data_IF_561915926189
#
_entry.id   IF_561915926189
#
_cell.length_a   1.000
_cell.length_b   1.000
_cell.length_c   1.000
_cell.angle_alpha   90.00
_cell.angle_beta   90.00
_cell.angle_gamma   90.00
#
_symmetry.space_group_name_H-M   'P 1'
#
loop_
_entity.id
_entity.type
_entity.pdbx_description
1 polymer ?
#
# COMPACT_ATOMS: atom_id res chain seq x y z
N UNK A 1 53.40 -49.33 10.94
CA UNK A 1 54.97 -48.25 10.91
C UNK A 1 54.27 -46.84 11.25
N UNK A 2 54.13 -46.50 13.00
CA UNK A 2 54.31 -45.35 13.43
C UNK A 2 53.16 -44.39 13.02
N UNK A 3 52.01 -44.24 14.11
CA UNK A 3 51.69 -42.72 15.50
C UNK A 3 50.95 -42.21 14.26
N UNK A 4 50.54 -40.81 15.28
CA UNK A 4 49.92 -40.64 16.30
C UNK A 4 48.43 -40.56 16.38
N UNK A 5 47.65 -40.36 17.81
CA UNK A 5 46.24 -40.07 18.49
C UNK A 5 46.31 -38.48 19.17
N UNK A 6 45.66 -38.22 18.97
CA UNK A 6 45.01 -37.02 19.87
C UNK A 6 43.10 -36.87 19.84
N UNK A 7 42.73 -37.53 20.99
CA UNK A 7 42.71 -36.89 22.11
C UNK A 7 41.00 -35.63 22.55
N UNK A 8 40.14 -36.83 23.04
CA UNK A 8 39.02 -35.54 23.42
C UNK A 8 39.41 -35.22 25.05
N UNK A 9 39.15 -33.92 25.39
CA UNK A 9 37.98 -33.63 26.81
C UNK A 9 37.26 -32.25 26.83
N UNK A 10 36.10 -32.12 27.46
CA UNK A 10 35.31 -32.37 28.17
C UNK A 10 35.24 -31.27 29.05
N UNK A 11 34.00 -31.05 29.68
CA UNK A 11 33.46 -29.75 30.10
C UNK A 11 33.32 -30.06 31.96
N UNK A 12 33.43 -29.00 32.71
CA UNK A 12 32.82 -28.44 33.87
C UNK A 12 33.39 -27.45 34.42
N UNK A 13 32.44 -26.75 35.46
CA UNK A 13 32.22 -25.36 35.20
C UNK A 13 32.58 -24.92 37.19
N UNK A 14 33.26 -23.47 37.67
CA UNK A 14 32.74 -23.19 39.21
C UNK A 14 32.42 -21.76 39.07
N UNK A 15 31.42 -21.85 40.13
CA UNK A 15 30.80 -20.46 40.75
C UNK A 15 31.71 -20.11 41.46
N UNK A 16 31.73 -18.95 41.96
CA UNK A 16 32.05 -18.10 42.89
C UNK A 16 31.29 -17.02 43.77
N UNK A 17 30.45 -17.14 45.09
CA UNK A 17 29.91 -16.33 45.73
C UNK A 17 30.87 -16.08 47.07
N UNK A 18 31.24 -15.37 47.40
CA UNK A 18 31.57 -14.69 48.70
C UNK A 18 31.37 -13.20 49.49
N UNK A 19 30.61 -13.39 50.02
CA UNK A 19 30.60 -11.83 50.76
C UNK A 19 31.72 -11.59 51.90
N UNK A 20 32.06 -10.44 52.26
CA UNK A 20 32.35 -9.39 53.62
C UNK A 20 32.05 -8.42 53.85
N UNK A 21 31.01 -8.18 55.18
CA UNK A 21 30.67 -6.81 55.80
C UNK A 21 32.16 -6.26 56.14
N UNK A 22 31.91 -4.48 56.12
CA UNK A 22 32.22 -3.74 57.29
C UNK A 22 30.75 -2.89 57.07
N UNK A 23 30.59 -2.50 58.40
CA UNK A 23 29.69 -1.88 59.16
C UNK A 23 29.96 -0.30 59.44
N UNK A 24 29.26 0.49 59.60
CA UNK A 24 28.65 1.85 60.51
C UNK A 24 29.85 2.96 60.44
N UNK A 25 29.01 4.27 60.18
CA UNK A 25 28.49 5.24 60.55
C UNK A 25 28.05 6.45 60.09
N UNK A 26 27.33 7.41 60.35
CA UNK A 26 27.24 8.75 60.59
C UNK A 26 26.00 8.85 59.20
N UNK A 27 25.25 9.54 58.91
CA UNK A 27 24.39 10.39 59.67
C UNK A 27 24.66 11.82 58.78
N UNK A 28 23.62 12.04 57.69
CA UNK A 28 22.66 13.21 57.63
C UNK A 28 22.16 13.03 56.31
N UNK A 29 20.94 14.03 56.02
CA UNK A 29 20.03 13.85 55.04
C UNK A 29 20.78 14.04 53.91
N UNK A 30 19.71 13.29 52.99
CA UNK A 30 20.42 13.17 51.37
C UNK A 30 18.72 13.19 50.68
N UNK A 31 18.32 13.92 50.34
CA UNK A 31 17.24 14.32 48.71
C UNK A 31 17.82 13.42 47.48
N UNK A 32 17.05 11.99 47.21
CA UNK A 32 16.86 11.26 46.17
C UNK A 32 16.95 12.54 45.02
N UNK A 33 17.62 12.48 43.86
CA UNK A 33 17.19 13.54 42.62
C UNK A 33 16.23 12.42 42.16
N UNK A 34 15.04 13.26 41.98
CA UNK A 34 14.26 13.12 40.97
C UNK A 34 14.65 13.24 40.00
N UNK A 35 14.99 12.17 39.03
CA UNK A 35 14.87 11.83 37.56
C UNK A 35 13.89 12.85 36.50
N UNK A 36 13.90 14.44 36.25
CA UNK A 36 13.12 14.87 35.36
C UNK A 36 12.17 13.71 34.46
N UNK A 37 11.38 13.67 33.96
CA UNK A 37 10.74 12.88 33.05
C UNK A 37 11.23 13.19 31.96
N UNK A 38 11.85 12.66 30.48
CA UNK A 38 11.97 12.86 29.54
C UNK A 38 11.24 13.69 29.28
N UNK A 39 11.32 14.37 28.07
CA UNK A 39 10.04 15.27 27.74
C UNK A 39 9.04 14.53 26.89
N UNK A 40 7.97 14.21 26.73
CA UNK A 40 7.42 13.60 26.07
C UNK A 40 7.20 14.27 24.84
N UNK A 41 7.72 13.57 24.13
CA UNK A 41 8.15 14.26 22.09
C UNK A 41 6.15 14.67 21.70
N UNK A 42 5.96 15.57 21.87
CA UNK A 42 4.26 15.94 21.43
C UNK A 42 3.91 14.85 20.41
N UNK A 43 3.37 13.98 20.57
CA UNK A 43 2.33 13.11 19.46
C UNK A 43 1.97 14.31 18.58
N UNK A 44 2.66 14.97 17.45
CA UNK A 44 1.87 15.45 16.87
C UNK A 44 0.42 15.37 15.96
N UNK A 45 -0.70 15.45 16.64
CA UNK A 45 -1.64 15.48 16.23
C UNK A 45 -2.25 16.00 15.24
N UNK A 46 -1.84 15.88 14.05
CA UNK A 46 -2.19 16.53 12.94
C UNK A 46 -3.17 17.50 13.18
N UNK A 47 -3.51 18.98 13.12
CA UNK A 47 -4.80 19.96 13.14
C UNK A 47 -5.42 19.50 11.84
N UNK A 48 -5.39 18.89 11.19
CA UNK A 48 -5.66 18.56 9.50
C UNK A 48 -6.83 17.50 9.63
N UNK A 49 -6.54 16.20 10.04
CA UNK A 49 -7.58 15.09 10.35
C UNK A 49 -8.11 15.34 11.47
N UNK A 50 -9.82 15.45 11.56
CA UNK A 50 -9.97 14.97 12.85
C UNK A 50 -11.27 13.70 12.87
N UNK A 51 -11.93 13.63 14.31
CA UNK A 51 -12.60 12.50 14.34
C UNK A 51 -13.99 12.49 13.81
N UNK A 52 -14.69 11.76 13.31
CA UNK A 52 -16.07 11.99 12.45
C UNK A 52 -16.57 12.74 13.31
N UNK A 53 -17.36 14.00 12.58
CA UNK A 53 -18.30 15.15 13.17
C UNK A 53 -17.49 16.11 13.96
N UNK A 54 -16.01 16.21 14.03
CA UNK A 54 -15.47 17.17 14.76
C UNK A 54 -15.15 18.71 13.88
N UNK A 55 -16.06 18.56 12.72
CA UNK A 55 -15.65 19.85 11.80
C UNK A 55 -13.97 19.89 11.50
N UNK A 56 -13.27 19.18 11.49
CA UNK A 56 -11.80 19.07 11.48
C UNK A 56 -11.82 19.04 9.55
N UNK A 57 -10.89 19.92 8.75
CA UNK A 57 -10.39 20.18 7.60
C UNK A 57 -11.28 19.15 6.87
N UNK A 58 -10.10 17.76 7.29
CA UNK A 58 -10.32 16.41 6.84
C UNK A 58 -11.00 15.57 7.92
N UNK A 59 -12.23 15.04 8.22
CA UNK A 59 -12.86 13.90 9.09
C UNK A 59 -12.26 12.75 8.41
N UNK A 60 -12.26 11.41 9.62
CA UNK A 60 -11.53 10.16 9.33
C UNK A 60 -13.61 9.93 9.41
N UNK A 61 -13.80 8.58 8.42
CA UNK A 61 -14.51 8.20 8.77
C UNK A 61 -15.66 7.39 9.77
N UNK A 62 -16.68 7.64 10.65
CA UNK A 62 -16.84 7.16 11.74
C UNK A 62 -16.33 6.02 12.24
N UNK A 63 -15.54 5.49 13.20
CA UNK A 63 -14.80 3.94 13.87
C UNK A 63 -13.30 4.49 12.74
N UNK A 64 -12.70 4.56 11.82
CA UNK A 64 -11.15 4.77 11.69
C UNK A 64 -10.35 5.19 12.65
N UNK A 65 -9.12 4.57 12.33
CA UNK A 65 -8.43 5.00 13.44
C UNK A 65 -7.64 6.41 13.30
N UNK A 66 -7.02 7.05 13.98
CA UNK A 66 -6.06 7.82 12.91
C UNK A 66 -4.60 7.12 12.21
N UNK A 67 -4.63 7.78 11.08
CA UNK A 67 -3.49 7.37 10.28
C UNK A 67 -1.73 8.11 11.22
N UNK A 68 -1.28 7.01 11.01
CA UNK A 68 0.85 7.22 11.38
C UNK A 68 0.99 8.73 10.16
N UNK A 69 0.46 9.79 10.14
CA UNK A 69 1.52 10.57 9.85
C UNK A 69 3.38 10.74 9.77
N UNK A 70 3.98 10.75 8.71
CA UNK A 70 5.47 10.76 8.68
C UNK A 70 5.87 12.09 9.18
N UNK A 71 6.27 11.96 10.41
CA UNK A 71 7.31 13.21 11.41
C UNK A 71 7.67 14.35 9.97
N UNK A 72 8.73 14.04 9.17
CA UNK A 72 9.30 14.55 8.14
C UNK A 72 8.44 15.41 7.07
N UNK A 73 7.07 14.56 6.95
CA UNK A 73 5.57 15.49 6.45
C UNK A 73 4.42 15.69 6.85
N UNK A 74 4.81 16.25 7.61
CA UNK A 74 3.39 16.75 8.77
C UNK A 74 2.18 17.46 7.61
N UNK A 75 1.05 16.82 7.83
CA UNK A 75 -0.18 17.12 6.74
C UNK A 75 -0.37 18.35 6.81
N UNK A 76 -1.19 19.17 5.74
CA UNK A 76 -1.52 20.46 5.61
C UNK A 76 -2.20 20.85 4.38
N UNK A 77 -3.18 21.00 4.46
CA UNK A 77 -4.71 21.58 3.16
C UNK A 77 -3.53 21.92 2.02
N UNK A 78 -2.41 22.83 2.13
CA UNK A 78 -1.93 23.41 1.14
C UNK A 78 -1.16 22.43 0.37
N UNK A 79 -0.21 21.37 1.22
CA UNK A 79 0.25 20.50 0.58
C UNK A 79 -0.45 19.17 -0.10
N UNK A 80 -2.19 19.01 0.78
CA UNK A 80 -2.60 18.54 -0.41
C UNK A 80 -3.30 18.63 -1.61
N UNK A 81 -3.27 20.13 -1.42
CA UNK A 81 -4.08 20.77 -3.18
C UNK A 81 -3.04 20.71 -3.87
N UNK A 82 -1.72 20.90 -3.33
CA UNK A 82 -0.31 21.13 -4.17
C UNK A 82 0.01 20.16 -5.00
N UNK A 83 -0.26 18.63 -3.76
CA UNK A 83 -0.13 17.42 -4.03
C UNK A 83 -1.16 16.76 -5.42
N UNK A 84 -2.47 17.29 -5.18
CA UNK A 84 -3.44 16.49 -6.42
C UNK A 84 -3.23 17.45 -7.41
N UNK A 85 -2.91 18.80 -7.67
CA UNK A 85 -2.76 19.68 -8.99
C UNK A 85 -1.52 18.38 -9.32
N UNK A 86 0.02 17.88 -9.39
CA UNK A 86 0.64 17.49 -9.64
C UNK A 86 0.34 16.02 -10.02
N UNK A 87 -0.36 15.86 -9.24
CA UNK A 87 -1.03 13.98 -9.54
C UNK A 87 -1.70 14.08 -10.69
N UNK A 88 -2.36 15.17 -11.35
CA UNK A 88 -2.78 15.23 -12.27
C UNK A 88 -2.32 15.72 -13.77
N UNK A 89 -1.36 16.25 -13.29
CA UNK A 89 -0.35 17.24 -13.87
C UNK A 89 0.71 16.30 -14.71
N UNK A 90 0.38 16.35 -16.11
CA UNK A 90 1.46 15.49 -16.81
C UNK A 90 2.62 16.09 -17.52
N UNK A 91 2.94 17.26 -17.05
CA UNK A 91 4.62 17.74 -16.60
C UNK A 91 4.98 17.03 -16.04
N UNK A 92 4.37 16.50 -14.98
CA UNK A 92 5.35 15.09 -14.18
C UNK A 92 6.13 13.97 -15.00
N UNK A 93 5.23 13.62 -16.36
CA UNK A 93 6.26 13.16 -16.92
C UNK A 93 7.71 13.72 -17.69
N UNK A 94 8.73 13.34 -17.68
CA UNK A 94 9.77 13.73 -18.77
C UNK A 94 9.24 13.99 -20.09
N UNK A 95 8.35 13.26 -21.06
CA UNK A 95 7.96 13.87 -22.19
C UNK A 95 6.94 14.31 -22.01
N UNK A 96 6.58 14.88 -21.04
CA UNK A 96 4.99 15.08 -21.20
C UNK A 96 3.72 14.58 -21.51
N UNK A 97 3.56 13.15 -21.59
CA UNK A 97 2.75 12.35 -21.86
C UNK A 97 1.82 11.83 -21.06
N UNK A 98 2.20 12.16 -20.09
CA UNK A 98 1.50 10.77 -18.80
C UNK A 98 1.32 11.83 -17.61
N UNK A 99 0.45 12.17 -16.58
CA UNK A 99 0.71 12.79 -15.15
C UNK A 99 0.16 10.70 -13.89
N UNK A 100 0.44 10.64 -12.66
CA UNK A 100 -0.16 9.86 -11.99
C UNK A 100 -1.77 9.11 -12.41
N UNK A 101 -2.35 9.85 -12.63
CA UNK A 101 -3.81 10.08 -12.59
C UNK A 101 -4.01 8.86 -14.23
N UNK A 102 -2.89 9.04 -15.10
CA UNK A 102 -3.33 8.18 -15.73
C UNK A 102 -2.95 6.59 -15.67
N UNK A 103 -2.50 6.54 -14.71
CA UNK A 103 -2.26 4.75 -14.13
C UNK A 103 -3.24 4.62 -13.00
N UNK A 104 -3.57 6.19 -12.13
CA UNK A 104 -4.58 6.05 -11.02
C UNK A 104 -5.75 6.89 -11.28
N UNK A 105 -6.75 6.03 -12.24
CA UNK A 105 -8.25 6.87 -12.42
C UNK A 105 -9.48 6.63 -11.59
N UNK A 106 -9.41 8.03 -11.11
CA UNK A 106 -10.25 8.16 -9.91
C UNK A 106 -11.30 6.99 -10.18
N UNK A 107 -12.15 6.67 -11.10
CA UNK A 107 -13.58 6.21 -11.36
C UNK A 107 -13.19 4.88 -11.21
N UNK A 108 -11.92 4.33 -11.57
CA UNK A 108 -11.62 2.98 -10.99
C UNK A 108 -10.91 2.98 -9.90
N UNK A 109 -11.38 3.67 -8.54
CA UNK A 109 -10.82 3.38 -7.25
C UNK A 109 -9.17 3.59 -7.44
N UNK A 110 -8.44 4.83 -8.36
CA UNK A 110 -7.46 5.16 -8.47
C UNK A 110 -6.62 4.16 -8.95
N UNK A 111 -7.13 3.25 -9.79
CA UNK A 111 -6.49 2.30 -10.68
C UNK A 111 -6.33 2.27 -12.50
N UNK A 112 -5.63 1.69 -12.86
CA UNK A 112 -5.21 1.76 -14.47
C UNK A 112 -6.58 1.32 -15.14
N UNK A 113 -7.03 -0.35 -14.51
CA UNK A 113 -8.26 -1.31 -15.27
C UNK A 113 -7.47 -2.12 -16.81
N UNK A 114 -6.59 -1.86 -16.72
CA UNK A 114 -5.00 -2.96 -17.54
C UNK A 114 -4.55 -3.69 -16.84
N UNK A 115 -3.93 -5.11 -17.03
CA UNK A 115 -3.54 -6.26 -16.78
C UNK A 115 -2.10 -5.72 -16.09
N UNK A 116 -1.38 -4.76 -17.10
CA UNK A 116 -0.55 -4.37 -16.90
C UNK A 116 -0.18 -2.68 -17.42
N UNK A 117 -0.06 -1.58 -16.35
CA UNK A 117 0.27 -0.58 -16.93
C UNK A 117 1.67 -0.12 -18.01
N UNK A 118 1.45 1.26 -18.58
CA UNK A 118 2.17 1.28 -19.67
C UNK A 118 3.10 2.85 -19.56
N UNK A 119 4.23 2.67 -19.33
CA UNK A 119 4.99 4.13 -18.74
C UNK A 119 4.98 5.21 -20.20
N UNK A 120 5.62 6.10 -19.18
CA UNK A 120 5.45 7.07 -20.48
C UNK A 120 6.27 6.63 -21.66
N UNK A 121 7.37 6.34 -21.47
CA UNK A 121 8.10 5.60 -22.74
C UNK A 121 7.65 4.42 -23.36
N UNK A 122 6.45 4.13 -23.01
CA UNK A 122 5.87 2.91 -23.51
C UNK A 122 6.08 1.60 -23.18
N UNK A 123 7.08 1.77 -21.80
CA UNK A 123 7.60 0.55 -21.39
C UNK A 123 6.33 -0.32 -20.84
N UNK A 124 5.95 -1.41 -20.63
CA UNK A 124 5.45 -2.47 -20.08
C UNK A 124 5.60 -2.90 -18.67
N UNK A 125 5.15 -2.11 -17.62
CA UNK A 125 5.10 -2.37 -16.15
C UNK A 125 5.28 -4.35 -16.01
N UNK A 126 5.55 -4.70 -14.80
CA UNK A 126 5.52 -6.28 -14.61
C UNK A 126 4.49 -6.15 -13.38
N UNK A 127 3.42 -5.62 -12.86
CA UNK A 127 2.49 -5.63 -12.34
C UNK A 127 1.17 -4.47 -12.29
N UNK A 128 0.51 -4.95 -11.82
CA UNK A 128 -0.55 -4.04 -12.19
C UNK A 128 -0.61 -3.22 -10.76
N UNK A 129 -1.18 -1.71 -11.17
CA UNK A 129 -1.67 -0.54 -10.68
C UNK A 129 -2.20 -0.83 -9.59
N UNK A 130 -1.71 -0.86 -7.96
CA UNK A 130 -2.39 -1.06 -6.81
C UNK A 130 -3.64 0.05 -6.85
N UNK A 131 -4.52 -0.23 -6.16
CA UNK A 131 -5.55 0.90 -5.58
C UNK A 131 -4.65 1.48 -4.95
N UNK A 132 -4.99 3.05 -4.75
CA UNK A 132 -5.01 4.09 -4.20
C UNK A 132 -5.84 4.37 -2.90
N UNK A 133 -6.79 3.73 -2.54
CA UNK A 133 -7.89 3.36 -1.88
C UNK A 133 -6.65 3.31 -0.17
N UNK A 134 -7.28 4.00 1.16
CA UNK A 134 -6.54 3.98 2.31
C UNK A 134 -5.17 3.57 1.98
N UNK A 135 -4.66 4.02 0.87
CA UNK A 135 -3.08 3.63 1.19
C UNK A 135 -2.15 4.41 2.51
N UNK A 136 -2.84 5.34 3.14
CA UNK A 136 -2.24 6.19 4.62
C UNK A 136 -2.42 4.74 5.49
N UNK A 137 -2.72 3.97 5.41
CA UNK A 137 -2.67 2.93 6.47
C UNK A 137 -2.04 1.61 5.86
N UNK A 138 -1.16 1.94 4.77
CA UNK A 138 -0.10 0.49 4.55
C UNK A 138 0.85 0.15 5.34
N UNK A 139 1.25 -0.42 5.98
CA UNK A 139 2.48 -1.23 6.56
C UNK A 139 3.55 -0.72 5.49
N UNK A 140 3.38 -1.16 4.67
CA UNK A 140 4.37 -1.26 3.60
C UNK A 140 3.48 -1.33 2.14
N UNK A 141 4.58 -0.14 1.37
CA UNK A 141 3.97 0.43 0.24
C UNK A 141 4.10 -0.40 -0.60
N UNK A 142 3.65 -0.54 -2.27
CA UNK A 142 3.96 -1.31 -3.19
C UNK A 142 3.34 -2.95 -2.72
N UNK A 143 3.45 -3.71 -4.03
CA UNK A 143 2.98 -5.38 -4.12
C UNK A 143 3.96 -6.06 -2.87
N UNK A 144 5.19 -5.87 -2.57
CA UNK A 144 6.34 -6.34 -2.34
C UNK A 144 7.71 -5.99 -1.20
N UNK A 145 7.61 -4.93 -1.49
CA UNK A 145 8.88 -4.48 -0.99
C UNK A 145 9.01 -4.02 0.59
N UNK A 146 9.27 -4.19 1.72
CA UNK A 146 9.14 -4.27 3.14
C UNK A 146 10.37 -2.95 3.42
N UNK A 147 10.88 -2.19 2.55
CA UNK A 147 11.58 -1.43 2.97
C UNK A 147 11.37 -0.02 2.64
N UNK A 148 9.95 0.42 1.90
CA UNK A 148 9.22 1.08 1.28
C UNK A 148 8.11 1.02 2.27
N UNK A 149 7.91 2.08 3.54
CA UNK A 149 7.00 2.12 4.52
C UNK A 149 6.37 3.60 4.75
N UNK A 150 6.44 4.40 3.61
CA UNK A 150 5.78 5.59 3.60
C UNK A 150 5.41 5.82 2.34
N UNK A 151 4.63 6.96 2.00
CA UNK A 151 4.43 7.01 0.45
C UNK A 151 5.42 7.98 0.01
N UNK A 152 5.67 8.96 0.73
CA UNK A 152 7.10 9.93 -0.38
C UNK A 152 7.79 9.10 -0.75
N UNK A 153 8.51 7.79 0.06
CA UNK A 153 9.57 7.45 -0.59
C UNK A 153 8.83 5.92 -1.47
N UNK A 154 7.52 5.75 -1.59
CA UNK A 154 7.18 4.89 -2.74
C UNK A 154 6.70 6.10 -4.11
N UNK A 155 6.25 7.15 -4.08
CA UNK A 155 6.23 8.16 -4.94
C UNK A 155 8.02 8.74 -5.05
N UNK A 156 8.66 8.74 -4.44
CA UNK A 156 10.36 8.56 -4.84
C UNK A 156 10.41 7.71 -6.30
N UNK A 157 10.28 5.86 -5.56
CA UNK A 157 10.57 4.75 -6.40
C UNK A 157 9.91 5.27 -7.89
N UNK A 158 8.66 5.56 -8.17
CA UNK A 158 7.56 5.53 -8.95
C UNK A 158 8.76 6.62 -10.22
N UNK A 159 8.53 7.79 -9.76
CA UNK A 159 9.40 9.10 -10.32
C UNK A 159 10.78 8.77 -11.22
N UNK A 160 11.95 8.14 -10.12
CA UNK A 160 13.09 7.78 -10.31
C UNK A 160 13.08 6.45 -11.02
N UNK A 161 12.14 5.51 -11.32
CA UNK A 161 11.98 3.89 -11.97
C UNK A 161 12.86 4.46 -12.97
N UNK A 162 13.54 3.48 -13.23
CA UNK A 162 14.46 3.42 -14.44
C UNK A 162 14.17 2.05 -15.48
N UNK A 163 13.68 1.10 -14.92
CA UNK A 163 13.79 -0.03 -16.00
C UNK A 163 12.62 -1.03 -14.66
N UNK A 164 11.09 -0.96 -16.04
CA UNK A 164 10.75 -0.27 -16.82
C UNK A 164 10.61 1.06 -16.54
N UNK A 165 10.30 2.04 -17.35
CA UNK A 165 10.25 3.66 -17.04
C UNK A 165 8.74 3.80 -16.57
N UNK A 166 8.40 4.48 -15.46
CA UNK A 166 7.56 5.52 -15.22
C UNK A 166 6.98 6.38 -15.99
N UNK A 167 7.28 7.45 -14.84
CA UNK A 167 7.25 9.20 -15.09
C UNK A 167 8.90 9.77 -15.92
N UNK A 168 9.67 8.69 -15.41
CA UNK A 168 11.12 8.59 -16.11
C UNK A 168 11.74 9.83 -15.78
N UNK A 169 11.90 10.56 -14.55
CA UNK A 169 12.64 11.58 -13.92
C UNK A 169 14.24 11.25 -13.98
N UNK A 170 14.82 9.46 -14.09
CA UNK A 170 16.26 9.43 -13.79
C UNK A 170 17.07 10.39 -15.23
N UNK A 171 17.77 11.14 -14.38
CA UNK A 171 18.74 12.10 -15.81
C UNK A 171 17.76 13.17 -16.07
N UNK A 172 17.00 13.17 -15.38
CA UNK A 172 15.75 14.67 -15.70
C UNK A 172 15.27 15.17 -14.80
N UNK A 173 15.75 15.00 -13.52
CA UNK A 173 15.21 15.62 -12.30
C UNK A 173 15.12 17.04 -12.22
N UNK A 174 16.30 17.87 -12.74
CA UNK A 174 16.43 19.43 -13.01
C UNK A 174 15.55 20.34 -13.78
N UNK A 175 15.56 19.35 -15.02
CA UNK A 175 14.52 20.01 -16.12
C UNK A 175 12.75 19.92 -16.04
N UNK A 176 12.70 18.49 -15.21
CA UNK A 176 11.32 18.87 -14.41
C UNK A 176 11.07 20.08 -13.31
N UNK A 177 11.92 20.22 -12.81
CA UNK A 177 12.14 20.60 -11.48
C UNK A 177 12.07 21.85 -12.04
N UNK A 178 13.17 22.87 -13.14
CA UNK A 178 12.84 23.85 -13.76
C UNK A 178 11.78 24.41 -14.46
N UNK A 179 10.51 23.65 -14.76
CA UNK A 179 9.12 23.58 -15.62
C UNK A 179 8.35 24.33 -14.10
N UNK A 180 8.27 23.58 -13.04
CA UNK A 180 7.65 24.03 -11.80
C UNK A 180 7.85 25.11 -11.19
N UNK A 181 9.48 26.02 -11.71
CA UNK A 181 9.79 27.04 -10.87
C UNK A 181 9.40 28.05 -12.44
N UNK A 182 9.06 27.86 -13.43
CA UNK A 182 8.60 28.79 -14.66
C UNK A 182 6.81 29.25 -13.76
N UNK A 183 6.76 30.23 -13.74
CA UNK A 183 5.54 31.12 -13.37
C UNK A 183 4.53 31.36 -14.22
N UNK A 184 4.49 31.00 -15.59
CA UNK A 184 3.39 31.22 -16.87
C UNK A 184 3.07 29.73 -16.67
N UNK A 185 4.15 28.60 -17.21
CA UNK A 185 3.79 27.69 -17.60
C UNK A 185 3.10 27.46 -19.19
N UNK A 186 3.71 29.13 -19.48
CA UNK A 186 3.00 29.78 -21.15
C UNK A 186 3.99 29.03 -22.38
N UNK A 187 4.72 28.01 -22.14
CA UNK A 187 5.79 27.09 -23.26
C UNK A 187 5.12 25.99 -22.90
N UNK A 188 4.39 25.34 -22.39
CA UNK A 188 3.73 23.72 -21.98
C UNK A 188 3.21 23.68 -23.47
N UNK A 189 3.83 23.36 -24.79
CA UNK A 189 3.41 22.68 -25.67
C UNK A 189 3.25 21.44 -25.79
N UNK A 190 1.39 21.18 -25.58
CA UNK A 190 1.09 19.67 -25.97
C UNK A 190 0.02 19.77 -25.07
N UNK A 191 -0.12 20.31 -23.56
CA UNK A 191 -1.36 19.42 -22.72
C UNK A 191 -2.49 20.95 -22.66
N UNK A 192 -3.60 20.38 -22.41
CA UNK A 192 -4.91 20.91 -22.36
C UNK A 192 -5.17 22.21 -21.57
N UNK A 193 -3.70 22.25 -20.58
CA UNK A 193 -4.05 23.37 -19.43
C UNK A 193 -3.06 24.59 -19.66
N UNK A 194 -3.28 24.71 -20.90
CA UNK A 194 -2.58 26.21 -21.22
C UNK A 194 -3.47 27.86 -21.22
N UNK A 195 -4.65 27.09 -20.54
CA UNK A 195 -5.41 28.65 -19.93
C UNK A 195 -5.25 28.49 -18.31
N UNK A 196 -5.02 28.00 -17.36
CA UNK A 196 -5.50 26.95 -16.10
C UNK A 196 -4.38 26.71 -15.58
N UNK A 197 -2.94 26.75 -15.62
CA UNK A 197 -1.97 27.08 -15.07
C UNK A 197 -1.82 27.16 -13.78
N UNK A 198 -1.34 26.14 -13.00
CA UNK A 198 -1.43 26.50 -11.23
C UNK A 198 -0.21 27.39 -10.98
N UNK A 199 -0.15 28.37 -9.82
CA UNK A 199 1.22 29.36 -9.63
C UNK A 199 2.01 28.52 -8.51
N UNK A 200 2.90 27.36 -9.48
CA UNK A 200 3.56 26.28 -8.41
C UNK A 200 4.74 27.11 -7.27
N UNK A 201 5.38 27.64 -8.26
CA UNK A 201 6.35 28.99 -7.46
C UNK A 201 5.46 29.21 -5.77
N UNK A 202 4.71 29.88 -6.00
CA UNK A 202 3.42 30.66 -4.80
C UNK A 202 2.75 29.23 -4.17
N UNK A 203 2.81 28.08 -4.85
CA UNK A 203 1.68 26.91 -3.86
C UNK A 203 2.76 26.11 -3.35
N UNK A 204 4.41 25.74 -3.82
CA UNK A 204 5.42 25.45 -3.12
C UNK A 204 5.44 26.13 -1.97
N UNK A 205 5.78 27.46 -2.20
CA UNK A 205 5.83 28.28 -1.18
C UNK A 205 4.93 28.26 0.42
N UNK A 206 3.45 28.21 0.03
CA UNK A 206 2.61 28.17 0.85
C UNK A 206 3.19 26.60 1.68
N UNK A 207 3.06 25.48 0.46
CA UNK A 207 3.32 24.09 1.43
C UNK A 207 4.05 23.68 2.29
N UNK A 208 5.31 24.64 1.89
CA UNK A 208 6.79 24.16 1.88
C UNK A 208 6.93 25.71 2.84
N UNK A 209 6.56 26.43 3.78
CA UNK A 209 7.07 27.88 4.36
C UNK A 209 8.93 28.03 4.99
N UNK A 210 8.98 26.76 5.55
CA UNK A 210 9.72 26.73 5.89
C UNK A 210 11.42 26.22 5.17
N UNK A 211 11.26 25.94 3.91
CA UNK A 211 12.50 25.90 2.64
C UNK A 211 12.49 26.85 2.12
N UNK A 212 13.98 26.64 1.99
CA UNK A 212 14.75 27.92 1.13
C UNK A 212 14.60 28.21 -0.20
N UNK A 213 14.58 26.62 -0.91
CA UNK A 213 14.29 26.44 -1.90
C UNK A 213 13.20 25.24 -2.22
N UNK A 214 11.41 26.03 -1.90
CA UNK A 214 10.80 24.96 -2.02
C UNK A 214 10.40 24.19 -2.95
N UNK A 215 10.80 24.27 -4.46
CA UNK A 215 10.35 23.32 -5.26
C UNK A 215 11.94 22.81 -5.72
N UNK A 216 11.13 21.42 -4.69
CA UNK A 216 12.88 19.87 -4.66
C UNK A 216 12.10 18.94 -5.02
N UNK A 217 12.81 17.78 -5.52
CA UNK A 217 12.60 16.07 -5.83
C UNK A 217 11.71 16.10 -4.38
N UNK A 218 12.19 16.54 -3.25
CA UNK A 218 11.85 16.17 -1.36
C UNK A 218 10.48 16.39 -1.82
N UNK A 219 10.29 17.89 -2.11
CA UNK A 219 8.80 18.46 -1.41
C UNK A 219 7.81 18.05 -2.68
N UNK A 220 8.32 17.77 -4.10
CA UNK A 220 7.35 16.97 -5.14
C UNK A 220 6.65 15.35 -4.40
N UNK A 221 7.91 14.56 -4.02
CA UNK A 221 7.63 14.01 -3.25
C UNK A 221 6.36 13.82 -2.32
N UNK A 222 6.72 14.69 -1.29
CA UNK A 222 6.51 14.98 -0.44
C UNK A 222 4.45 15.39 -0.26
N UNK A 223 4.48 16.37 -1.65
CA UNK A 223 2.87 16.78 -1.90
C UNK A 223 2.29 15.61 -2.80
N UNK A 224 3.18 14.72 -3.43
CA UNK A 224 2.17 13.49 -3.51
C UNK A 224 1.58 12.81 -2.84
N UNK A 225 2.71 12.72 -1.03
CA UNK A 225 2.10 11.93 -0.07
C UNK A 225 0.79 12.54 0.44
N UNK A 226 1.36 13.82 0.22
CA UNK A 226 0.15 14.33 1.61
C UNK A 226 -1.29 14.18 0.44
N UNK A 227 -1.79 14.44 -0.69
CA UNK A 227 -2.94 14.11 -1.46
C UNK A 227 -3.29 12.56 -1.44
N UNK A 228 -2.24 11.51 -1.82
CA UNK A 228 -2.81 10.23 -1.18
C UNK A 228 -3.01 10.14 -0.15
N UNK A 229 -2.54 10.61 0.93
CA UNK A 229 -3.02 10.74 2.52
C UNK A 229 -4.62 10.70 2.96
N UNK A 230 -5.00 11.33 1.63
CA UNK A 230 -6.53 11.69 2.17
C UNK A 230 -7.34 10.47 1.52
N UNK A 231 -6.88 9.78 0.05
CA UNK A 231 -8.09 9.29 -0.47
C UNK A 231 -8.23 8.40 0.27
N UNK A 232 -8.61 8.34 1.86
CA UNK A 232 -9.61 7.47 2.60
C UNK A 232 -11.33 7.44 1.79
N UNK A 233 -11.75 5.93 1.95
CA UNK A 233 -12.69 5.04 1.60
C UNK A 233 -13.28 4.35 2.84
N UNK A 234 -14.62 5.08 3.26
CA UNK A 234 -15.18 4.57 4.32
C UNK A 234 -16.29 4.54 4.59
N UNK A 235 -17.33 4.67 3.37
CA UNK A 235 -18.72 5.26 3.39
C UNK A 235 -19.69 4.09 2.23
N UNK A 236 -18.89 2.75 2.37
CA UNK A 236 -19.66 1.84 1.78
C UNK A 236 -20.69 1.60 1.95
N UNK A 237 -21.25 0.41 1.39
CA UNK A 237 -22.46 -0.37 2.00
C UNK A 237 -22.52 -0.85 3.61
N UNK A 238 -21.21 -1.79 3.44
CA UNK A 238 -20.72 -2.32 4.63
C UNK A 238 -20.51 -0.98 5.92
N UNK A 239 -19.71 -0.05 5.22
CA UNK A 239 -19.17 0.58 6.41
C UNK A 239 -20.59 1.39 6.62
N UNK A 240 -21.79 1.53 6.31
CA UNK A 240 -22.98 2.23 6.81
C UNK A 240 -23.61 1.16 8.04
N UNK A 241 -23.44 -0.65 7.19
CA UNK A 241 -24.23 -0.73 7.94
C UNK A 241 -23.34 -1.66 9.42
N UNK A 242 -22.19 -1.68 9.31
CA UNK A 242 -20.61 -1.76 10.68
C UNK A 242 -21.20 -0.55 11.32
N UNK A 243 -21.85 0.92 11.08
CA UNK A 243 -22.34 1.66 11.90
C UNK A 243 -23.72 1.94 12.16
N UNK A 244 -24.18 0.76 12.07
CA UNK A 244 -25.74 0.50 12.51
C UNK A 244 -26.67 1.13 11.66
N UNK A 245 -26.32 1.90 10.66
CA UNK A 245 -27.55 2.39 9.17
C UNK A 245 -28.30 1.35 8.91
N UNK A 246 -29.18 1.18 9.57
CA UNK A 246 -30.33 0.02 8.96
C UNK A 246 -30.24 -0.14 7.95
N UNK A 247 -30.39 -1.69 7.11
CA UNK A 247 -30.85 -1.90 6.09
C UNK A 247 -29.94 -1.07 4.57
N UNK A 248 -28.88 -1.12 4.33
CA UNK A 248 -27.60 -0.58 3.33
C UNK A 248 -27.04 -1.68 2.76
N UNK A 249 -27.15 -2.77 3.90
CA UNK A 249 -26.57 -4.40 2.58
C UNK A 249 -27.90 -5.24 2.53
N UNK A 250 -27.56 -5.55 1.39
CA UNK A 250 -28.34 -6.57 1.09
C UNK A 250 -28.68 -7.96 1.38
N UNK A 251 -29.41 -8.82 1.56
CA UNK A 251 -29.63 -10.06 2.60
C UNK A 251 -28.39 -11.06 1.85
N UNK A 252 -28.17 -11.25 0.75
CA UNK A 252 -27.55 -11.90 -0.26
C UNK A 252 -25.97 -11.27 0.23
N UNK A 253 -25.54 -9.86 0.24
CA UNK A 253 -24.23 -9.45 0.81
C UNK A 253 -24.03 -9.54 2.76
N UNK A 254 -24.94 -9.88 3.17
CA UNK A 254 -24.64 -10.37 4.86
C UNK A 254 -24.91 -11.61 4.46
N UNK A 255 -25.17 -12.55 3.74
CA UNK A 255 -24.76 -14.13 3.93
C UNK A 255 -23.36 -14.41 3.14
N UNK A 256 -22.71 -13.64 2.35
CA UNK A 256 -21.64 -13.54 1.99
C UNK A 256 -20.38 -12.89 3.08
N UNK A 257 -21.22 -12.40 3.67
CA UNK A 257 -19.99 -11.41 4.98
C UNK A 257 -20.08 -12.46 5.92
N UNK A 258 -20.71 -13.21 6.01
CA UNK A 258 -20.54 -14.84 7.17
C UNK A 258 -19.86 -15.65 6.12
N UNK A 259 -19.68 -15.91 5.50
CA UNK A 259 -18.89 -16.98 4.66
C UNK A 259 -17.18 -16.24 4.49
N UNK A 260 -17.30 -14.66 4.28
CA UNK A 260 -15.87 -14.34 4.06
C UNK A 260 -15.08 -14.11 5.50
N UNK A 261 -15.93 -13.96 6.50
CA UNK A 261 -15.44 -13.84 7.96
C UNK A 261 -15.62 -15.40 8.46
N UNK A 262 -15.70 -16.30 7.93
CA UNK A 262 -15.73 -17.76 8.20
C UNK A 262 -14.40 -18.59 7.90
N UNK A 263 -14.38 -19.63 9.23
CA UNK A 263 -13.28 -20.48 8.79
C UNK A 263 -13.18 -21.44 7.82
N UNK A 264 -14.37 -21.05 6.99
CA UNK A 264 -14.23 -22.36 5.82
C UNK A 264 -13.82 -21.34 4.60
N UNK A 265 -14.26 -20.45 3.79
CA UNK A 265 -13.81 -19.82 3.47
C UNK A 265 -12.40 -18.77 3.70
N UNK A 266 -11.66 -18.52 5.35
CA UNK A 266 -10.32 -18.41 5.61
C UNK A 266 -10.00 -16.47 4.97
N UNK A 267 -11.33 -16.14 4.49
CA UNK A 267 -10.81 -14.78 3.62
C UNK A 267 -10.28 -13.45 4.74
N UNK A 268 -10.69 -13.63 5.72
CA UNK A 268 -10.34 -12.79 7.06
C UNK A 268 -9.22 -13.01 7.77
N UNK A 269 -8.44 -13.68 7.69
CA UNK A 269 -7.52 -14.34 8.10
C UNK A 269 -5.88 -12.88 7.41
N UNK A 270 -6.11 -12.70 6.20
CA UNK A 270 -5.43 -11.58 5.13
C UNK A 270 -6.11 -10.43 4.79
N UNK A 271 -7.71 -10.49 4.62
CA UNK A 271 -7.94 -9.41 4.48
C UNK A 271 -9.10 -8.86 5.42
N UNK A 272 -8.59 -8.91 6.90
CA UNK A 272 -9.52 -8.96 8.05
C UNK A 272 -9.42 -6.90 8.21
N UNK A 273 -10.19 -7.00 9.69
CA UNK A 273 -9.94 -6.17 10.07
C UNK A 273 -10.93 -4.74 9.60
N UNK A 274 -10.10 -3.40 9.87
CA UNK A 274 -11.26 -2.19 9.09
C UNK A 274 -11.25 -1.90 7.80
N UNK A 275 -9.69 -2.54 6.88
CA UNK A 275 -9.18 -1.95 5.92
C UNK A 275 -9.00 -2.89 4.79
N UNK A 276 -9.66 -4.39 5.72
CA UNK A 276 -9.47 -5.20 4.60
C UNK A 276 -8.39 -6.02 3.85
N UNK A 277 -7.30 -6.04 4.55
CA UNK A 277 -5.88 -6.28 4.95
C UNK A 277 -5.23 -6.32 6.16
N UNK A 278 -4.46 -7.11 6.38
CA UNK A 278 -3.54 -7.36 7.42
C UNK A 278 -2.33 -6.93 7.75
N UNK A 279 -1.99 -6.11 6.43
CA UNK A 279 -0.83 -5.07 6.53
C UNK A 279 -0.90 -3.47 6.52
N UNK A 280 -1.51 -3.33 7.97
CA UNK A 280 -2.05 -1.85 8.22
C UNK A 280 -1.31 -1.90 9.39
N UNK A 281 -0.55 -0.43 9.65
CA UNK A 281 -0.69 0.57 10.30
C UNK A 281 -0.98 1.70 10.70
N UNK A 282 -1.12 2.46 12.14
CA UNK A 282 -1.79 3.29 11.96
C UNK A 282 -1.54 4.00 13.81
N UNK A 283 -2.12 5.33 14.23
CA UNK A 283 -1.48 5.14 15.48
C UNK A 283 -1.40 4.53 16.62
N UNK A 284 -2.85 3.86 16.54
CA UNK A 284 -3.28 2.67 17.84
C UNK A 284 -2.42 1.42 17.40
N UNK A 285 -1.61 1.20 16.53
CA UNK A 285 -0.66 -0.34 16.34
C UNK A 285 0.59 -0.15 17.44
N UNK A 286 0.24 -1.17 18.03
CA UNK A 286 1.44 -1.51 18.68
C UNK A 286 2.32 -1.90 18.00
N UNK A 287 2.04 -2.89 17.12
CA UNK A 287 3.24 -3.46 16.07
C UNK A 287 2.73 -3.22 14.85
N UNK A 288 4.02 -2.56 14.05
CA UNK A 288 3.31 -2.89 12.82
C UNK A 288 3.73 -4.59 11.69
N UNK A 289 2.38 -4.14 11.21
CA UNK A 289 1.97 -5.66 10.92
C UNK A 289 2.59 -5.55 9.08
N UNK A 290 4.07 -6.20 8.66
CA UNK A 290 4.60 -6.30 7.60
C UNK A 290 4.33 -7.70 7.37
N UNK A 291 2.98 -8.01 6.55
CA UNK A 291 2.68 -9.08 6.18
C UNK A 291 2.83 -8.95 4.97
N UNK A 292 3.21 -10.74 4.04
CA UNK A 292 3.32 -11.02 3.01
C UNK A 292 3.21 -12.28 2.83
N UNK A 293 2.26 -13.05 1.69
CA UNK A 293 1.44 -13.93 1.64
C UNK A 293 1.76 -14.66 0.05
N UNK A 294 1.93 -15.72 0.07
CA UNK A 294 2.10 -16.61 -1.18
C UNK A 294 0.86 -17.33 -1.70
N UNK A 295 0.22 -16.58 -2.13
CA UNK A 295 -1.44 -17.21 -2.31
C UNK A 295 -1.82 -18.13 -3.96
N UNK A 296 -0.84 -18.90 -4.16
CA UNK A 296 -0.89 -20.30 -5.19
C UNK A 296 -1.45 -19.68 -6.67
N UNK A 297 -0.61 -18.50 -6.92
CA UNK A 297 -1.08 -18.25 -8.19
C UNK A 297 0.05 -18.49 -9.42
N UNK A 298 1.09 -19.28 -8.71
CA UNK A 298 2.49 -19.92 -10.08
C UNK A 298 2.54 -21.04 -9.17
N UNK A 299 3.80 -22.03 -9.93
CA UNK A 299 3.72 -23.10 -9.45
C UNK A 299 4.70 -23.16 -10.62
N UNK A 300 5.54 -22.67 -11.34
CA UNK A 300 6.63 -22.99 -12.28
C UNK A 300 8.06 -23.48 -12.34
N UNK A 301 7.95 -24.65 -13.09
CA UNK A 301 8.95 -25.79 -12.62
C UNK A 301 10.31 -25.04 -13.48
N UNK A 302 11.36 -25.13 -12.35
CA UNK A 302 12.94 -24.70 -12.17
C UNK A 302 13.26 -25.24 -13.65
N UNK A 303 14.22 -24.15 -14.17
CA UNK A 303 15.14 -24.76 -15.42
C UNK A 303 16.32 -26.18 -14.94
N UNK A 304 15.89 -26.50 -13.73
CA UNK A 304 17.03 -27.37 -13.35
C UNK A 304 18.23 -26.99 -12.63
N UNK A 305 18.92 -25.71 -12.77
CA UNK A 305 19.79 -25.29 -12.22
C UNK A 305 19.65 -25.09 -10.83
N UNK A 306 19.00 -25.44 -10.05
CA UNK A 306 18.97 -25.95 -8.15
C UNK A 306 18.42 -24.52 -7.47
N UNK A 307 18.22 -23.41 -7.86
CA UNK A 307 17.72 -22.64 -7.40
C UNK A 307 15.97 -22.25 -7.40
N UNK A 308 15.64 -23.05 -6.99
CA UNK A 308 13.96 -23.03 -6.47
C UNK A 308 13.32 -23.82 -7.22
N UNK A 309 12.66 -24.89 -6.80
CA UNK A 309 11.66 -25.45 -7.73
C UNK A 309 10.27 -24.56 -6.94
N UNK A 310 9.54 -24.65 -7.62
CA UNK A 310 8.35 -23.59 -7.34
C UNK A 310 7.94 -22.28 -7.48
N UNK A 311 8.27 -21.46 -8.54
CA UNK A 311 8.65 -20.62 -8.94
C UNK A 311 7.84 -19.71 -9.29
N UNK A 312 7.39 -18.25 -9.29
CA UNK A 312 6.88 -17.43 -10.28
C UNK A 312 7.33 -16.74 -11.35
N UNK A 313 6.53 -15.92 -12.12
CA UNK A 313 7.68 -15.61 -13.03
C UNK A 313 8.78 -15.14 -12.75
N UNK A 314 9.89 -14.90 -13.53
CA UNK A 314 10.91 -14.23 -13.77
C UNK A 314 11.36 -12.48 -13.16
N UNK A 315 10.47 -11.64 -13.54
CA UNK A 315 10.14 -10.41 -13.63
C UNK A 315 9.04 -10.09 -12.39
N UNK A 316 8.82 -11.30 -11.46
CA UNK A 316 7.79 -11.32 -10.45
C UNK A 316 7.69 -11.97 -9.34
N UNK A 317 9.07 -12.43 -8.43
CA UNK A 317 9.44 -13.33 -7.33
C UNK A 317 8.92 -13.09 -5.99
N UNK A 318 8.36 -11.31 -6.43
CA UNK A 318 7.87 -11.41 -4.81
C UNK A 318 8.55 -10.58 -4.04
N UNK A 319 8.37 -10.90 -2.58
CA UNK A 319 9.02 -10.68 -1.58
C UNK A 319 10.70 -11.13 -1.70
N UNK A 320 11.20 -12.53 -2.24
CA UNK A 320 12.07 -13.06 -2.76
C UNK A 320 13.19 -11.86 -3.26
N UNK A 321 12.87 -10.41 -4.08
CA UNK A 321 13.84 -9.94 -5.05
C UNK A 321 14.70 -8.97 -3.91
N UNK A 322 13.82 -9.03 -2.82
CA UNK A 322 14.38 -8.05 -1.74
C UNK A 322 15.17 -8.69 -0.44
N UNK A 323 14.79 -10.40 0.05
CA UNK A 323 15.19 -10.74 0.73
C UNK A 323 16.30 -11.52 0.76
N UNK A 324 16.03 -12.21 -0.81
CA UNK A 324 16.94 -13.49 -1.75
C UNK A 324 16.33 -14.48 -0.52
N UNK A 325 15.53 -14.69 -0.56
CA UNK A 325 15.51 -15.95 0.18
C UNK A 325 14.18 -16.72 -0.27
N UNK A 326 14.31 -18.28 -0.78
CA UNK A 326 13.47 -19.51 -1.20
C UNK A 326 12.26 -19.30 -1.15
N UNK A 327 12.12 -19.15 0.65
CA UNK A 327 10.80 -19.26 1.29
C UNK A 327 10.18 -17.57 1.51
N UNK A 328 10.54 -16.84 0.40
CA UNK A 328 9.82 -15.45 0.22
C UNK A 328 9.21 -15.96 -1.24
N UNK A 329 9.32 -16.54 -1.97
CA UNK A 329 9.36 -16.70 -3.51
C UNK A 329 7.97 -16.72 -3.81
N UNK A 330 7.03 -15.53 -4.17
CA UNK A 330 5.86 -15.54 -4.93
C UNK A 330 5.00 -15.11 -3.67
N UNK A 331 5.80 -14.48 -2.04
CA UNK A 331 4.96 -13.41 -1.53
C UNK A 331 4.47 -12.49 -1.69
N UNK A 332 3.37 -11.87 -1.45
CA UNK A 332 3.01 -10.30 -1.78
C UNK A 332 1.97 -9.88 -1.00
N UNK A 333 2.03 -8.72 -0.49
CA UNK A 333 1.33 -7.73 0.14
C UNK A 333 -0.20 -8.05 0.17
N UNK A 334 -0.94 -8.63 1.57
CA UNK A 334 -2.72 -8.82 1.04
C UNK A 334 -3.29 -7.03 0.52
N UNK A 335 -3.22 -6.75 -0.74
CA UNK A 335 -4.16 -5.31 -1.05
C UNK A 335 -5.47 -5.31 0.02
N UNK A 336 -5.95 -4.29 0.19
CA UNK A 336 -7.18 -3.61 0.33
C UNK A 336 -8.09 -3.94 -0.52
N UNK A 337 -9.59 -4.88 0.59
CA UNK A 337 -10.68 -4.96 -0.62
C UNK A 337 -11.59 -4.19 -0.54
N UNK A 338 -11.62 -2.76 0.20
CA UNK A 338 -12.47 -1.37 -0.58
C UNK A 338 -12.07 -1.51 -1.57
N UNK A 339 -13.40 -0.92 -2.57
CA UNK A 339 -13.40 -1.02 -3.80
C UNK A 339 -13.12 -2.28 -4.65
N UNK A 340 -13.12 -3.25 -4.44
CA UNK A 340 -12.52 -4.59 -5.04
C UNK A 340 -13.59 -4.40 -6.62
N UNK A 341 -14.93 -4.03 -6.93
CA UNK A 341 -15.62 -4.18 -8.13
C UNK A 341 -14.99 -3.31 -9.19
N UNK A 342 -14.41 -1.98 -8.42
CA UNK A 342 -14.01 -1.52 -9.06
C UNK A 342 -12.86 -1.78 -9.93
N UNK A 343 -11.53 -2.58 -9.60
CA UNK A 343 -10.52 -2.59 -9.64
C UNK A 343 -9.78 -4.12 -10.26
N UNK A 344 -10.73 -4.37 -11.43
CA UNK A 344 -10.40 -5.20 -11.86
C UNK A 344 -9.09 -4.80 -13.02
N UNK A 345 -8.56 -5.43 -13.50
CA UNK A 345 -7.80 -7.46 -13.86
C UNK A 345 -7.54 -7.20 -11.88
N UNK A 346 -7.29 -8.59 -11.33
CA UNK A 346 -6.77 -8.97 -9.77
C UNK A 346 -5.50 -9.39 -10.27
N UNK A 347 -4.86 -9.81 -8.85
CA UNK A 347 -3.54 -10.04 -8.41
C UNK A 347 -2.26 -9.34 -8.96
N UNK A 348 -1.67 -9.45 -8.80
CA UNK A 348 -0.27 -8.45 -9.03
C UNK A 348 0.26 -8.52 -10.37
N UNK A 349 -0.23 -8.98 -11.25
CA UNK A 349 0.40 -9.01 -12.51
C UNK A 349 -0.91 -8.92 -13.37
N UNK A 350 -2.49 -8.97 -12.93
CA UNK A 350 -3.55 -8.63 -13.34
C UNK A 350 -4.16 -9.98 -13.99
N UNK A 351 -3.31 -11.17 -13.94
CA UNK A 351 -3.49 -12.12 -14.06
C UNK A 351 -4.74 -12.99 -14.17
N UNK A 352 -6.13 -12.31 -13.26
CA UNK A 352 -7.41 -13.18 -13.65
C UNK A 352 -8.58 -11.82 -13.53
N UNK A 353 -9.20 -12.08 -14.19
CA UNK A 353 -10.18 -10.59 -14.98
C UNK A 353 -11.29 -10.39 -14.31
N UNK A 354 -11.91 -11.71 -13.34
CA UNK A 354 -12.99 -11.23 -12.69
C UNK A 354 -13.15 -11.80 -11.17
N UNK A 355 -13.80 -11.18 -10.15
CA UNK A 355 -13.89 -11.84 -9.21
C UNK A 355 -14.68 -13.47 -9.13
N UNK A 356 -15.30 -13.67 -10.10
CA UNK A 356 -15.70 -15.18 -9.98
C UNK A 356 -14.29 -16.08 -10.45
N UNK A 357 -13.67 -15.46 -11.40
CA UNK A 357 -12.35 -16.02 -11.80
C UNK A 357 -11.28 -16.64 -10.11
N UNK A 358 -11.25 -15.26 -9.39
CA UNK A 358 -11.04 -15.07 -8.03
C UNK A 358 -11.55 -16.28 -7.16
N UNK A 359 -12.83 -16.31 -7.31
CA UNK A 359 -13.21 -17.14 -6.21
C UNK A 359 -13.18 -18.43 -6.51
N UNK A 360 -12.85 -19.06 -7.95
CA UNK A 360 -12.55 -20.28 -8.44
C UNK A 360 -11.14 -20.29 -7.78
N UNK A 361 -9.84 -19.79 -7.98
CA UNK A 361 -8.77 -19.39 -8.07
C UNK A 361 -8.60 -20.08 -5.87
N UNK A 362 -9.07 -19.80 -5.15
CA UNK A 362 -8.90 -20.10 -3.84
C UNK A 362 -10.07 -20.91 -3.58
N UNK A 363 -11.30 -21.23 -4.14
CA UNK A 363 -12.08 -22.77 -4.55
C UNK A 363 -10.85 -23.92 -4.58
N UNK A 364 -10.29 -23.69 -5.14
CA UNK A 364 -9.14 -24.43 -5.96
C UNK A 364 -8.10 -24.98 -4.85
N UNK A 365 -7.39 -23.78 -4.48
CA UNK A 365 -6.56 -23.73 -3.47
C UNK A 365 -5.35 -23.66 -3.78
N UNK A 366 -5.28 -22.59 -5.12
CA UNK A 366 -4.36 -22.58 -6.21
C UNK A 366 -4.82 -22.55 -7.42
N UNK A 367 -4.08 -21.98 -8.25
CA UNK A 367 -4.55 -21.64 -9.94
C UNK A 367 -3.71 -23.17 -10.89
N UNK A 368 -3.80 -23.33 -11.76
CA UNK A 368 -3.50 -24.43 -12.52
C UNK A 368 -3.69 -24.27 -13.78
N UNK A 369 -2.30 -23.66 -14.46
CA UNK A 369 -1.67 -23.29 -15.79
C UNK A 369 -1.23 -24.17 -16.41
N UNK A 370 -2.19 -24.99 -17.66
CA UNK A 370 -1.98 -25.63 -18.63
C UNK A 370 -0.67 -25.36 -19.73
N UNK A 371 0.31 -26.23 -19.69
CA UNK A 371 0.80 -26.26 -21.18
C UNK A 371 0.25 -25.79 -22.62
N UNK A 372 0.50 -25.25 -23.20
CA UNK A 372 1.85 -24.68 -23.83
C UNK A 372 2.31 -23.06 -22.74
N UNK A 373 1.51 -22.71 -22.24
CA UNK A 373 1.53 -21.54 -21.88
C UNK A 373 3.30 -21.64 -21.04
N UNK A 374 4.02 -20.33 -21.51
CA UNK A 374 4.97 -20.44 -20.29
C UNK A 374 5.56 -20.50 -19.25
N UNK A 375 4.66 -20.13 -18.07
CA UNK A 375 4.02 -20.27 -16.91
C UNK A 375 3.42 -21.42 -16.63
N UNK A 376 2.94 -22.05 -16.99
CA UNK A 376 2.36 -23.72 -17.11
C UNK A 376 2.64 -24.52 -14.99
N UNK A 377 2.48 -24.78 -14.86
CA UNK A 377 1.90 -24.79 -13.39
C UNK A 377 1.10 -25.30 -12.37
N UNK A 378 1.32 -25.66 -11.46
CA UNK A 378 0.01 -26.07 -10.21
C UNK A 378 0.49 -25.30 -9.06
N UNK A 379 -0.29 -23.78 -8.88
CA UNK A 379 -0.06 -23.51 -7.66
C UNK A 379 -0.54 -23.98 -6.35
N UNK A 380 -1.33 -24.65 -6.87
CA UNK A 380 -2.04 -25.23 -5.31
C UNK A 380 -0.95 -26.22 -4.82
N UNK A 381 0.53 -26.64 -5.60
CA UNK A 381 1.59 -27.42 -5.38
C UNK A 381 2.65 -26.72 -4.50
N UNK A 382 2.33 -25.67 -4.82
CA UNK A 382 3.49 -24.50 -4.27
C UNK A 382 3.96 -24.36 -2.88
N UNK A 383 5.38 -24.79 -2.69
CA UNK A 383 6.01 -25.04 -1.11
C UNK A 383 5.33 -23.77 -0.35
N UNK A 384 5.80 -22.52 -0.87
CA UNK A 384 5.48 -21.63 -0.30
C UNK A 384 3.86 -21.25 0.19
N UNK A 385 3.05 -21.55 -0.61
CA UNK A 385 1.79 -21.35 -0.60
C UNK A 385 1.15 -21.08 0.99
N UNK A 386 0.78 -20.14 1.44
CA UNK A 386 -0.04 -19.61 2.74
C UNK A 386 -0.97 -21.43 3.62
N UNK A 387 -0.57 -21.59 4.66
CA UNK A 387 -1.46 -22.26 5.18
C UNK A 387 -2.86 -22.75 4.92
N UNK A 388 -3.44 -21.11 5.01
CA UNK A 388 -4.68 -20.55 4.89
C UNK A 388 -5.69 -20.88 3.25
N UNK A 389 -4.22 -21.17 2.65
CA UNK A 389 -5.22 -21.49 1.47
C UNK A 389 -5.19 -22.79 0.86
N UNK A 390 -5.82 -23.39 1.18
CA UNK A 390 -6.33 -24.78 1.70
C UNK A 390 -6.93 -25.16 0.17
N UNK A 391 -8.36 -24.58 0.18
CA UNK A 391 -9.22 -25.02 -1.29
C UNK A 391 -10.53 -25.28 -0.48
N UNK A 392 -11.79 -24.79 -1.03
CA UNK A 392 -13.11 -25.14 -0.22
C UNK A 392 -13.94 -25.33 -1.79
N UNK A 393 -14.95 -25.93 -1.02
CA UNK A 393 -16.17 -26.24 -1.58
C UNK A 393 -17.23 -24.80 -1.24
N UNK A 394 -17.63 -24.15 -2.65
CA UNK A 394 -18.60 -23.31 -2.22
C UNK A 394 -19.99 -23.59 -3.88
N UNK A 395 -21.32 -23.34 -2.92
CA UNK A 395 -22.19 -23.40 -4.10
C UNK A 395 -22.37 -21.99 -5.33
N UNK A 396 -23.01 -22.69 -6.07
CA UNK A 396 -23.56 -21.14 -7.23
C UNK A 396 -24.47 -19.89 -6.04
N UNK A 397 -25.30 -20.40 -5.43
CA UNK A 397 -26.05 -19.44 -4.53
C UNK A 397 -24.78 -18.60 -3.36
N UNK A 398 -23.95 -19.13 -2.57
CA UNK A 398 -23.11 -18.92 -1.90
C UNK A 398 -21.70 -17.91 -2.46
N UNK A 399 -21.65 -18.69 -3.32
CA UNK A 399 -20.90 -17.69 -4.52
C UNK A 399 -21.39 -16.06 -5.48
N UNK A 400 -22.79 -16.14 -5.59
CA UNK A 400 -23.37 -14.91 -5.80
C UNK A 400 -23.78 -13.83 -4.21
N UNK A 401 -23.73 -14.72 -3.42
CA UNK A 401 -23.48 -13.77 -2.14
C UNK A 401 -22.41 -13.77 -1.50
N UNK A 402 -21.07 -14.56 -1.68
CA UNK A 402 -20.00 -13.33 -1.38
C UNK A 402 -19.91 -12.25 -2.79
N UNK A 403 -19.90 -12.22 -4.24
CA UNK A 403 -19.82 -11.10 -4.46
C UNK A 403 -21.20 -10.08 -4.23
N UNK A 404 -21.92 -9.90 -4.06
CA UNK A 404 -22.70 -9.29 -3.17
C UNK A 404 -21.87 -8.75 -2.03
N UNK A 405 -21.15 -9.15 -1.61
CA UNK A 405 -20.65 -8.93 -0.37
C UNK A 405 -19.23 -7.97 -0.66
N UNK A 406 -18.49 -8.36 -2.04
CA UNK A 406 -17.48 -7.41 -2.49
C UNK A 406 -18.20 -6.30 -3.14
N UNK A 407 -18.85 -6.40 -3.29
CA UNK A 407 -19.58 -4.83 -4.11
C UNK A 407 -20.12 -4.02 -2.86
N UNK A 408 -20.59 -4.55 -1.73
CA UNK A 408 -21.22 -4.06 -0.44
C UNK A 408 -19.46 -3.26 -0.10
N UNK A 409 -18.72 -3.38 -0.59
CA UNK A 409 -17.50 -2.83 -0.19
C UNK A 409 -17.26 -1.94 -0.97
N UNK A 410 -17.78 -1.44 -2.07
CA UNK A 410 -17.68 -0.37 -2.81
C UNK A 410 -18.18 0.98 -2.45
N UNK A 411 -17.77 2.24 -2.35
CA UNK A 411 -17.73 3.20 -2.08
C UNK A 411 -17.84 4.09 -3.18
N UNK A 412 -18.73 4.71 -3.27
CA UNK A 412 -19.38 5.57 -4.46
C UNK A 412 -19.31 6.97 -4.34
N UNK A 413 -18.98 7.08 -2.87
CA UNK A 413 -19.03 8.53 -3.02
C UNK A 413 -17.21 9.08 -2.97
N UNK A 414 -16.22 8.20 -2.64
CA UNK A 414 -14.61 7.61 -2.83
C UNK A 414 -14.40 7.95 -4.47
N UNK A 415 -14.98 7.37 -5.19
CA UNK A 415 -14.83 7.44 -6.73
C UNK A 415 -15.52 9.15 -7.08
N UNK A 416 -16.10 9.41 -6.73
CA UNK A 416 -16.86 10.93 -7.19
C UNK A 416 -16.78 12.23 -6.22
N UNK A 417 -15.80 11.90 -5.34
CA UNK A 417 -15.51 13.10 -3.93
C UNK A 417 -15.21 14.07 -5.43
N UNK A 418 -15.21 15.21 -5.37
CA UNK A 418 -14.50 16.22 -5.94
C UNK A 418 -13.40 17.19 -5.63
N UNK A 419 -13.32 16.92 -4.09
CA UNK A 419 -11.39 16.82 -3.55
C UNK A 419 -10.45 15.90 -4.11
N UNK A 420 -10.78 14.81 -4.95
CA UNK A 420 -10.01 14.09 -5.62
C UNK A 420 -9.98 13.90 -6.66
N UNK A 421 -11.20 15.02 -7.72
CA UNK A 421 -11.32 14.81 -8.70
C UNK A 421 -10.14 15.37 -9.82
N UNK A 422 -9.47 15.24 -10.94
CA UNK A 422 -9.03 16.13 -11.72
C UNK A 422 -9.43 17.93 -12.19
N UNK A 423 -8.43 18.41 -11.45
CA UNK A 423 -8.87 19.64 -10.91
C UNK A 423 -8.66 20.58 -12.90
N UNK A 424 -8.13 20.30 -13.38
CA UNK A 424 -7.86 20.71 -14.37
C UNK A 424 -9.19 20.40 -16.12
N UNK A 425 -10.03 19.26 -15.64
CA UNK A 425 -10.90 18.69 -16.70
C UNK A 425 -12.30 17.97 -15.58
N UNK A 426 -13.23 19.00 -16.31
CA UNK A 426 -14.72 18.11 -15.90
C UNK A 426 -14.59 16.59 -16.29
N UNK A 427 -14.38 16.04 -15.51
CA UNK A 427 -14.16 14.53 -16.05
C UNK A 427 -15.69 13.80 -15.48
N UNK A 428 -15.96 13.42 -16.52
CA UNK A 428 -17.88 12.88 -16.21
C UNK A 428 -17.28 11.38 -14.98
N UNK A 429 -18.40 11.67 -14.21
CA UNK A 429 -18.25 10.94 -12.87
C UNK A 429 -18.63 9.70 -13.29
N UNK A 430 -18.33 8.72 -12.34
CA UNK A 430 -19.15 7.31 -12.69
C UNK A 430 -20.79 7.29 -12.82
N UNK A 431 -21.16 6.77 -13.67
CA UNK A 431 -22.83 6.61 -13.48
C UNK A 431 -23.53 6.68 -11.79
N UNK A 432 -23.27 5.69 -11.36
CA UNK A 432 -23.79 5.41 -9.66
C UNK A 432 -23.23 6.04 -8.57
N UNK A 433 -22.66 7.55 -8.96
CA UNK A 433 -22.83 8.46 -8.47
C UNK A 433 -23.60 9.21 -7.56
N UNK A 434 -23.33 9.57 -6.36
CA UNK A 434 -24.52 9.72 -5.98
C UNK A 434 -25.67 10.87 -5.59
#
# INVERSE_FOLDING_TARGET
MRFVTLNTLAVLPVSIFASFLLASCSGSDSETPVSAPEPETPVVSSAVFGECGSAAPLELPCGFPYPRESEDNPLSMEKVELGRLLFYDRNMSFNQTQSCADCHLQDKAFTDGLALSIGSQADVHARNAMSMTNVVYNSTMNWANPQIVNMHDQALAVVLNEDPVELGWAGHVDEILNRLKSPSNANYAGTSFAGHAPDYPQMFAEAFPNETDPITLSTVVKAFAAFGSIMISGDSEYDKENRGEANTMSEAAKRGRELFFGERLECFHCHGGFNFSDSVDHEGSTFTHNTFHNNALYNIDGDGDGIGDYLYPADNHGLREFTLLPEDEGKFRAPTLRNIELTAPYMHDGSIATLDEVIDHYSRGGREILPPDPNAGDGALNKNKSLFITGFVITADERLDLIEFFKSLTDWKFVCRDDLSNPFEDVPKHAMCP
#
